data_IF_542718143525
#
_entry.id   IF_542718143525
#
_cell.length_a   1.000
_cell.length_b   1.000
_cell.length_c   1.000
_cell.angle_alpha   90.00
_cell.angle_beta   90.00
_cell.angle_gamma   90.00
#
_symmetry.space_group_name_H-M   'P 1'
#
loop_
_entity.id
_entity.type
_entity.pdbx_description
1 polymer ?
2 polymer ?
3 non-polymer ?
4 water ?
#
# COMPACT_ATOMS: atom_id res chain seq x y z
N UNK A 4 -0.87 -12.94 -19.45
CA UNK A 4 -0.34 -12.79 -20.84
C UNK A 4 0.16 -11.37 -21.08
N UNK A 5 1.32 -11.07 -20.52
CA UNK A 5 1.94 -9.77 -20.67
C UNK A 5 1.33 -8.77 -19.71
N UNK A 6 1.95 -7.60 -19.66
CA UNK A 6 1.55 -6.53 -18.76
C UNK A 6 0.29 -5.85 -19.30
N UNK A 7 -0.58 -5.47 -18.38
CA UNK A 7 -1.69 -4.56 -18.68
C UNK A 7 -1.90 -3.62 -17.50
N UNK A 8 -2.23 -2.37 -17.82
CA UNK A 8 -2.49 -1.35 -16.80
C UNK A 8 -3.91 -1.43 -16.23
N UNK A 9 -4.78 -2.25 -16.84
CA UNK A 9 -6.16 -2.43 -16.38
C UNK A 9 -6.44 -3.87 -15.93
N UNK A 10 -5.36 -4.58 -15.61
CA UNK A 10 -5.42 -5.88 -14.94
C UNK A 10 -4.37 -5.90 -13.84
N UNK A 11 -4.56 -6.79 -12.86
CA UNK A 11 -3.51 -7.03 -11.87
C UNK A 11 -2.43 -7.94 -12.45
N UNK A 12 -1.17 -7.54 -12.26
CA UNK A 12 -0.01 -8.21 -12.84
C UNK A 12 0.79 -8.99 -11.79
N UNK A 13 1.17 -10.23 -12.10
CA UNK A 13 2.02 -10.99 -11.20
C UNK A 13 3.39 -10.33 -11.10
N UNK A 14 4.13 -10.65 -10.05
CA UNK A 14 5.39 -9.97 -9.80
C UNK A 14 6.37 -10.03 -10.99
N UNK A 15 6.51 -11.20 -11.60
CA UNK A 15 7.45 -11.38 -12.71
C UNK A 15 7.17 -10.38 -13.84
N UNK A 16 5.89 -10.13 -14.09
CA UNK A 16 5.45 -9.14 -15.08
C UNK A 16 5.70 -7.71 -14.62
N UNK A 17 5.45 -7.41 -13.35
CA UNK A 17 5.75 -6.07 -12.83
C UNK A 17 7.25 -5.81 -12.91
N UNK A 18 8.06 -6.79 -12.50
CA UNK A 18 9.51 -6.67 -12.53
C UNK A 18 10.00 -6.38 -13.96
N UNK A 19 9.54 -7.17 -14.91
CA UNK A 19 9.83 -6.93 -16.33
C UNK A 19 9.41 -5.53 -16.77
N UNK A 20 8.23 -5.11 -16.32
CA UNK A 20 7.68 -3.81 -16.63
C UNK A 20 8.59 -2.68 -16.14
N UNK A 21 9.18 -2.80 -14.94
CA UNK A 21 10.04 -1.73 -14.42
C UNK A 21 11.24 -1.45 -15.32
N UNK A 22 11.83 -2.51 -15.87
CA UNK A 22 12.93 -2.35 -16.82
C UNK A 22 12.45 -1.77 -18.13
N UNK A 23 11.35 -2.31 -18.66
CA UNK A 23 10.79 -1.84 -19.94
C UNK A 23 10.54 -0.33 -19.95
N UNK A 24 9.98 0.16 -18.86
CA UNK A 24 9.53 1.54 -18.77
C UNK A 24 10.76 2.45 -18.66
N UNK A 25 11.81 1.97 -18.00
CA UNK A 25 13.09 2.68 -17.99
C UNK A 25 13.74 2.70 -19.37
N UNK A 26 13.76 1.57 -20.05
CA UNK A 26 14.37 1.49 -21.38
C UNK A 26 13.61 2.35 -22.40
N UNK A 27 12.29 2.38 -22.30
CA UNK A 27 11.45 3.11 -23.25
C UNK A 27 11.46 4.63 -23.01
N UNK A 28 11.83 5.05 -21.81
CA UNK A 28 11.76 6.45 -21.42
C UNK A 28 13.05 6.89 -20.73
N UNK A 29 14.20 6.79 -21.41
CA UNK A 29 15.50 7.02 -20.76
C UNK A 29 15.71 8.42 -20.17
N UNK A 30 15.10 9.45 -20.75
CA UNK A 30 15.22 10.82 -20.23
C UNK A 30 14.38 11.07 -18.97
N UNK A 31 13.43 10.20 -18.67
CA UNK A 31 12.47 10.44 -17.58
C UNK A 31 12.46 9.38 -16.46
N UNK A 32 12.92 8.17 -16.76
CA UNK A 32 12.84 7.06 -15.81
C UNK A 32 14.15 6.31 -15.76
N UNK A 33 14.68 6.14 -14.55
CA UNK A 33 15.74 5.18 -14.30
C UNK A 33 15.30 4.24 -13.18
N UNK A 34 15.91 3.06 -13.15
CA UNK A 34 15.55 2.05 -12.19
C UNK A 34 16.76 1.66 -11.33
N UNK A 35 16.46 1.42 -10.06
CA UNK A 35 17.39 1.13 -9.01
C UNK A 35 16.94 -0.13 -8.25
N UNK A 36 17.86 -0.83 -7.61
CA UNK A 36 17.54 -1.84 -6.60
C UNK A 36 17.93 -1.27 -5.23
N UNK A 37 16.96 -1.18 -4.32
CA UNK A 37 17.23 -0.62 -2.98
C UNK A 37 17.48 -1.69 -1.92
N UNK A 38 17.29 -2.94 -2.31
CA UNK A 38 17.57 -4.05 -1.42
C UNK A 38 16.87 -5.31 -1.87
N UNK A 39 16.70 -6.21 -0.93
CA UNK A 39 16.36 -7.58 -1.21
C UNK A 39 15.35 -8.05 -0.11
N UNK A 40 14.36 -8.89 -0.49
CA UNK A 40 13.34 -9.35 0.45
C UNK A 40 13.91 -10.46 1.34
N UNK A 41 13.12 -10.92 2.32
CA UNK A 41 13.49 -12.09 3.12
C UNK A 41 13.87 -13.29 2.23
N UNK A 42 13.10 -13.51 1.15
CA UNK A 42 13.33 -14.65 0.25
C UNK A 42 14.39 -14.37 -0.83
N UNK A 43 14.99 -13.18 -0.80
CA UNK A 43 16.14 -12.88 -1.63
C UNK A 43 15.82 -12.19 -2.95
N UNK A 44 14.61 -11.66 -3.06
CA UNK A 44 14.14 -11.03 -4.31
C UNK A 44 14.48 -9.54 -4.36
N UNK A 45 14.96 -9.08 -5.51
CA UNK A 45 15.32 -7.67 -5.67
C UNK A 45 14.10 -6.77 -5.57
N UNK A 46 14.24 -5.71 -4.78
CA UNK A 46 13.20 -4.71 -4.59
C UNK A 46 13.58 -3.51 -5.47
N UNK A 47 12.73 -3.19 -6.43
CA UNK A 47 13.02 -2.10 -7.37
C UNK A 47 12.37 -0.78 -6.97
N UNK A 48 13.05 0.29 -7.36
CA UNK A 48 12.60 1.67 -7.20
C UNK A 48 12.80 2.40 -8.53
N UNK A 49 11.79 3.13 -8.95
CA UNK A 49 11.87 3.93 -10.16
C UNK A 49 12.02 5.39 -9.77
N UNK A 50 12.95 6.09 -10.43
CA UNK A 50 13.09 7.53 -10.31
C UNK A 50 12.54 8.20 -11.57
N UNK A 51 11.45 8.95 -11.38
CA UNK A 51 10.73 9.59 -12.45
C UNK A 51 10.94 11.09 -12.36
N UNK A 52 11.53 11.66 -13.41
CA UNK A 52 11.86 13.07 -13.44
C UNK A 52 12.98 13.33 -14.43
N UNK A 53 13.06 14.57 -14.90
CA UNK A 53 14.11 15.01 -15.82
C UNK A 53 15.34 15.45 -15.03
N UNK A 54 16.51 15.01 -15.48
CA UNK A 54 17.79 15.39 -14.90
C UNK A 54 17.84 16.87 -14.57
N UNK A 55 18.41 17.18 -13.41
CA UNK A 55 18.53 18.54 -12.93
C UNK A 55 19.36 18.60 -11.67
N UNK A 56 19.74 19.81 -11.28
CA UNK A 56 20.57 20.01 -10.11
C UNK A 56 19.77 20.13 -8.81
N UNK A 57 20.21 19.39 -7.79
CA UNK A 57 19.68 19.48 -6.43
C UNK A 57 18.17 19.37 -6.35
N UNK A 58 17.62 18.42 -7.09
CA UNK A 58 16.17 18.33 -7.20
C UNK A 58 15.57 17.84 -5.89
N UNK A 59 14.51 18.50 -5.43
CA UNK A 59 13.67 17.97 -4.35
C UNK A 59 12.91 16.74 -4.85
N UNK A 60 12.42 15.90 -3.93
CA UNK A 60 11.84 14.62 -4.29
C UNK A 60 10.59 14.34 -3.48
N UNK A 61 9.71 13.56 -4.08
CA UNK A 61 8.54 13.01 -3.43
C UNK A 61 8.71 11.50 -3.51
N UNK A 62 8.64 10.83 -2.37
CA UNK A 62 8.77 9.38 -2.32
C UNK A 62 7.38 8.73 -2.18
N UNK A 63 7.05 7.85 -3.10
CA UNK A 63 5.78 7.14 -3.04
C UNK A 63 6.00 5.64 -3.15
N UNK A 64 5.38 4.87 -2.25
CA UNK A 64 5.46 3.43 -2.33
C UNK A 64 4.08 2.76 -2.43
N UNK A 65 4.08 1.58 -3.03
CA UNK A 65 2.91 0.72 -3.07
C UNK A 65 3.28 -0.67 -2.59
N UNK A 66 2.27 -1.48 -2.29
CA UNK A 66 2.50 -2.88 -2.00
C UNK A 66 3.14 -3.21 -0.67
N UNK A 67 2.96 -2.35 0.34
CA UNK A 67 3.30 -2.72 1.72
C UNK A 67 2.62 -4.02 2.11
N UNK A 68 1.31 -4.08 1.84
CA UNK A 68 0.48 -5.18 2.27
C UNK A 68 0.03 -5.98 1.04
N UNK A 69 0.38 -7.26 1.06
CA UNK A 69 0.31 -8.14 -0.09
C UNK A 69 -1.04 -8.18 -0.80
N UNK A 70 -2.11 -8.34 -0.04
CA UNK A 70 -3.46 -8.51 -0.59
C UNK A 70 -4.06 -7.26 -1.21
N UNK A 71 -3.43 -6.10 -1.01
CA UNK A 71 -3.95 -4.81 -1.48
C UNK A 71 -3.52 -4.52 -2.92
N UNK A 72 -4.07 -5.29 -3.84
CA UNK A 72 -3.56 -5.36 -5.21
C UNK A 72 -3.74 -4.09 -6.00
N UNK A 73 -4.75 -3.30 -5.65
CA UNK A 73 -4.95 -2.03 -6.34
C UNK A 73 -3.83 -1.03 -6.03
N UNK A 74 -3.11 -1.22 -4.92
CA UNK A 74 -1.98 -0.34 -4.59
C UNK A 74 -0.82 -0.42 -5.62
N UNK A 75 -0.17 -1.57 -5.80
CA UNK A 75 0.78 -1.71 -6.92
C UNK A 75 0.20 -1.32 -8.28
N UNK A 76 -1.07 -1.63 -8.54
CA UNK A 76 -1.70 -1.26 -9.81
C UNK A 76 -1.62 0.26 -10.03
N UNK A 77 -1.81 1.02 -8.94
CA UNK A 77 -1.72 2.47 -9.03
C UNK A 77 -0.31 3.01 -9.24
N UNK A 78 0.70 2.44 -8.61
CA UNK A 78 2.07 2.92 -8.83
C UNK A 78 2.38 2.79 -10.31
N UNK A 79 2.00 1.65 -10.90
CA UNK A 79 2.19 1.39 -12.34
C UNK A 79 1.46 2.42 -13.20
N UNK A 80 0.21 2.68 -12.86
CA UNK A 80 -0.59 3.66 -13.59
C UNK A 80 0.01 5.06 -13.52
N UNK A 81 0.51 5.43 -12.34
CA UNK A 81 1.14 6.72 -12.12
C UNK A 81 2.34 6.92 -13.04
N UNK A 82 3.17 5.88 -13.18
CA UNK A 82 4.38 6.01 -13.97
C UNK A 82 4.03 6.24 -15.45
N UNK A 83 3.14 5.40 -16.00
CA UNK A 83 2.67 5.62 -17.35
C UNK A 83 2.04 7.01 -17.55
N UNK A 84 1.16 7.42 -16.66
CA UNK A 84 0.49 8.71 -16.85
C UNK A 84 1.48 9.88 -16.86
N UNK A 85 2.47 9.80 -15.98
CA UNK A 85 3.50 10.84 -15.88
C UNK A 85 4.27 10.98 -17.18
N UNK A 86 4.71 9.87 -17.76
CA UNK A 86 5.51 9.92 -18.99
C UNK A 86 4.67 10.22 -20.24
N UNK A 87 3.47 9.67 -20.28
CA UNK A 87 2.50 9.90 -21.35
C UNK A 87 2.16 11.38 -21.51
N UNK A 88 2.04 12.08 -20.39
CA UNK A 88 1.59 13.46 -20.39
C UNK A 88 2.72 14.47 -20.25
N UNK A 89 3.94 14.01 -19.98
CA UNK A 89 5.09 14.92 -19.92
C UNK A 89 5.29 15.59 -21.29
N UNK A 90 5.51 16.89 -21.27
CA UNK A 90 5.64 17.69 -22.48
C UNK A 90 4.36 17.88 -23.26
N UNK A 91 3.22 17.65 -22.62
CA UNK A 91 1.89 17.74 -23.26
C UNK A 91 0.88 18.49 -22.39
N UNK A 92 0.96 18.27 -21.08
CA UNK A 92 0.23 19.07 -20.09
C UNK A 92 1.25 19.84 -19.27
N UNK A 93 0.99 21.14 -19.06
CA UNK A 93 1.95 22.05 -18.44
C UNK A 93 2.27 21.71 -16.98
N UNK A 94 1.27 21.24 -16.24
CA UNK A 94 1.45 20.93 -14.81
C UNK A 94 2.48 19.84 -14.63
N UNK A 95 2.32 18.74 -15.36
CA UNK A 95 3.17 17.55 -15.24
C UNK A 95 4.58 17.79 -15.76
N UNK A 96 4.69 18.55 -16.83
CA UNK A 96 5.99 18.97 -17.36
C UNK A 96 6.76 19.70 -16.26
N UNK A 97 6.12 20.69 -15.64
CA UNK A 97 6.74 21.42 -14.55
C UNK A 97 7.13 20.51 -13.40
N UNK A 98 6.24 19.60 -13.02
CA UNK A 98 6.51 18.71 -11.89
C UNK A 98 7.76 17.87 -12.13
N UNK A 99 7.89 17.29 -13.31
CA UNK A 99 9.00 16.37 -13.59
C UNK A 99 10.31 17.10 -13.84
N UNK A 100 10.23 18.36 -14.28
CA UNK A 100 11.42 19.17 -14.50
C UNK A 100 12.00 19.67 -13.17
N UNK A 101 11.14 19.99 -12.20
CA UNK A 101 11.60 20.55 -10.92
C UNK A 101 11.67 19.52 -9.78
N UNK A 102 10.91 18.43 -9.88
CA UNK A 102 10.86 17.36 -8.86
C UNK A 102 11.20 16.01 -9.46
N UNK A 103 11.79 15.15 -8.63
CA UNK A 103 11.83 13.70 -8.89
C UNK A 103 10.75 12.99 -8.05
N UNK A 104 10.15 11.97 -8.63
CA UNK A 104 9.26 11.06 -7.91
C UNK A 104 9.98 9.74 -7.79
N UNK A 105 10.24 9.29 -6.58
CA UNK A 105 10.67 7.91 -6.38
C UNK A 105 9.41 7.09 -6.24
N UNK A 106 9.29 6.02 -7.03
CA UNK A 106 8.09 5.20 -7.06
C UNK A 106 8.48 3.75 -6.83
N UNK A 107 8.00 3.19 -5.72
CA UNK A 107 8.33 1.83 -5.31
C UNK A 107 7.10 0.96 -5.53
N UNK A 108 7.04 0.25 -6.66
CA UNK A 108 5.79 -0.41 -7.10
C UNK A 108 5.30 -1.58 -6.21
N UNK A 109 6.21 -2.41 -5.72
CA UNK A 109 5.88 -3.39 -4.68
C UNK A 109 7.01 -3.51 -3.68
N UNK A 110 6.74 -3.18 -2.42
CA UNK A 110 7.72 -3.35 -1.36
C UNK A 110 7.72 -4.81 -0.87
N UNK A 111 6.53 -5.31 -0.54
CA UNK A 111 6.37 -6.63 0.06
C UNK A 111 6.20 -7.67 -1.04
N UNK A 112 7.29 -7.96 -1.73
CA UNK A 112 7.23 -8.79 -2.92
C UNK A 112 6.95 -10.25 -2.57
N UNK A 113 7.58 -10.75 -1.51
CA UNK A 113 7.35 -12.13 -1.06
C UNK A 113 5.88 -12.36 -0.75
N UNK A 114 5.31 -11.41 -0.02
CA UNK A 114 3.89 -11.45 0.30
C UNK A 114 3.00 -11.39 -0.92
N UNK A 115 3.34 -10.52 -1.87
CA UNK A 115 2.56 -10.31 -3.08
C UNK A 115 2.47 -11.61 -3.91
N UNK A 116 3.61 -12.26 -4.12
CA UNK A 116 3.68 -13.54 -4.82
C UNK A 116 2.83 -14.60 -4.10
N UNK A 117 2.97 -14.64 -2.77
CA UNK A 117 2.20 -15.55 -1.93
C UNK A 117 0.68 -15.40 -2.12
N UNK A 118 0.18 -14.17 -2.29
CA UNK A 118 -1.24 -13.95 -2.55
C UNK A 118 -1.69 -14.40 -3.93
N UNK A 119 -0.74 -14.46 -4.86
CA UNK A 119 -1.04 -14.86 -6.23
C UNK A 119 -1.23 -16.37 -6.36
N UNK A 120 -0.35 -17.14 -5.71
CA UNK A 120 -0.32 -18.59 -5.92
C UNK A 120 -0.80 -19.41 -4.73
N UNK A 121 -0.99 -18.82 -3.55
CA UNK A 121 -1.27 -19.61 -2.35
C UNK A 121 -2.43 -19.13 -1.48
N UNK A 122 -2.41 -17.87 -1.07
CA UNK A 122 -3.38 -17.33 -0.12
C UNK A 122 -3.67 -15.84 -0.34
N UNK A 123 -4.80 -15.57 -0.97
CA UNK A 123 -5.16 -14.26 -1.54
C UNK A 123 -5.25 -13.13 -0.50
N UNK A 124 -5.54 -13.46 0.75
CA UNK A 124 -5.70 -12.45 1.81
C UNK A 124 -4.49 -12.33 2.72
N UNK A 125 -3.34 -12.85 2.32
CA UNK A 125 -2.13 -12.64 3.09
C UNK A 125 -1.80 -11.12 3.14
N UNK A 126 -1.25 -10.67 4.25
CA UNK A 126 -0.96 -9.25 4.50
C UNK A 126 0.51 -8.99 4.77
N UNK A 127 1.09 -9.82 5.63
CA UNK A 127 2.41 -9.60 6.19
C UNK A 127 3.51 -9.95 5.22
N UNK A 128 4.75 -9.82 5.68
CA UNK A 128 5.90 -10.38 4.97
C UNK A 128 5.83 -11.89 5.14
N UNK A 129 6.87 -12.57 4.69
CA UNK A 129 6.95 -14.03 4.74
C UNK A 129 8.17 -14.44 5.54
N UNK A 130 8.65 -13.58 6.44
CA UNK A 130 9.84 -13.89 7.19
C UNK A 130 9.56 -14.87 8.33
N UNK A 131 10.64 -15.48 8.78
CA UNK A 131 10.67 -16.31 9.96
C UNK A 131 11.73 -15.68 10.89
N UNK A 132 11.46 -15.59 12.19
CA UNK A 132 12.47 -15.18 13.20
C UNK A 132 12.54 -16.22 14.32
N UNK A 133 13.68 -16.25 15.02
CA UNK A 133 13.85 -17.18 16.13
C UNK A 133 12.81 -16.87 17.20
N UNK A 134 12.26 -17.92 17.79
CA UNK A 134 11.30 -17.77 18.88
C UNK A 134 9.87 -18.10 18.47
N UNK A 135 9.58 -18.18 17.18
CA UNK A 135 8.23 -18.52 16.73
C UNK A 135 8.22 -19.31 15.45
N UNK A 136 7.27 -20.23 15.35
CA UNK A 136 7.03 -20.98 14.13
C UNK A 136 6.05 -20.23 13.21
N UNK A 137 5.37 -19.19 13.70
CA UNK A 137 4.52 -18.41 12.79
C UNK A 137 5.38 -17.62 11.80
N UNK A 138 4.73 -17.20 10.69
CA UNK A 138 5.41 -16.56 9.57
C UNK A 138 4.88 -15.14 9.36
N UNK A 139 5.80 -14.19 9.18
CA UNK A 139 5.46 -12.87 8.74
C UNK A 139 5.26 -11.82 9.81
N UNK A 140 5.66 -10.61 9.44
CA UNK A 140 5.53 -9.42 10.28
C UNK A 140 4.79 -8.36 9.46
N UNK A 141 4.01 -7.54 10.13
CA UNK A 141 3.27 -6.47 9.46
C UNK A 141 4.28 -5.35 9.21
N UNK A 142 4.61 -5.07 7.94
CA UNK A 142 5.64 -4.08 7.64
C UNK A 142 5.25 -2.68 8.12
N UNK A 143 3.94 -2.41 8.14
CA UNK A 143 3.43 -1.13 8.64
C UNK A 143 3.20 -1.04 10.16
N UNK A 144 3.74 -2.02 10.89
CA UNK A 144 3.93 -1.92 12.34
C UNK A 144 5.40 -2.09 12.69
N UNK A 145 6.27 -2.03 11.69
CA UNK A 145 7.67 -2.43 11.86
C UNK A 145 8.68 -1.26 11.80
N UNK A 146 8.17 -0.03 11.74
CA UNK A 146 9.03 1.15 11.74
C UNK A 146 9.22 1.72 13.14
N UNK A 147 10.28 2.49 13.30
CA UNK A 147 10.66 3.04 14.61
C UNK A 147 9.88 4.34 14.86
N UNK A 148 8.61 4.18 15.18
CA UNK A 148 7.70 5.27 15.44
C UNK A 148 6.68 4.78 16.47
N UNK A 149 6.94 5.12 17.73
CA UNK A 149 6.25 4.54 18.85
C UNK A 149 6.17 3.04 18.75
N UNK A 150 7.28 2.41 18.35
CA UNK A 150 7.23 1.03 17.85
C UNK A 150 6.53 0.09 18.84
N UNK A 151 5.55 -0.64 18.31
CA UNK A 151 4.76 -1.64 19.02
C UNK A 151 4.03 -1.18 20.29
N UNK A 152 3.71 0.11 20.40
CA UNK A 152 3.14 0.67 21.64
C UNK A 152 1.62 0.56 21.74
N UNK A 153 0.91 1.01 20.71
CA UNK A 153 -0.55 0.82 20.62
C UNK A 153 -0.91 0.28 19.24
N UNK A 154 -2.04 -0.41 19.16
CA UNK A 154 -2.58 -0.86 17.89
C UNK A 154 -1.68 -1.84 17.13
N UNK A 155 -0.86 -2.57 17.88
CA UNK A 155 0.03 -3.59 17.30
C UNK A 155 0.05 -4.82 18.20
N UNK A 156 0.07 -6.00 17.59
CA UNK A 156 0.11 -7.25 18.35
C UNK A 156 1.55 -7.67 18.60
N UNK A 157 1.74 -8.30 19.76
CA UNK A 157 3.01 -8.89 20.15
C UNK A 157 3.04 -10.39 19.84
N UNK A 158 1.88 -10.93 19.42
CA UNK A 158 1.75 -12.32 18.99
C UNK A 158 2.20 -12.47 17.54
N UNK A 159 3.29 -13.20 17.31
CA UNK A 159 3.81 -13.42 15.95
C UNK A 159 2.80 -13.90 14.89
N UNK A 160 1.76 -14.60 15.32
CA UNK A 160 0.73 -15.14 14.43
C UNK A 160 -0.34 -14.13 13.98
N UNK A 161 -0.39 -12.97 14.63
CA UNK A 161 -1.40 -11.96 14.33
C UNK A 161 -1.05 -11.11 13.09
N UNK A 162 -2.08 -10.58 12.45
CA UNK A 162 -1.93 -9.77 11.24
C UNK A 162 -1.24 -8.43 11.48
N UNK A 163 -1.30 -7.92 12.71
CA UNK A 163 -0.66 -6.66 13.07
C UNK A 163 0.59 -6.87 13.92
N UNK A 164 1.21 -8.05 13.80
CA UNK A 164 2.42 -8.34 14.56
C UNK A 164 3.49 -7.31 14.19
N UNK A 165 4.15 -6.76 15.21
CA UNK A 165 5.10 -5.66 15.01
C UNK A 165 6.51 -6.13 14.74
N UNK A 166 6.74 -7.44 14.83
CA UNK A 166 8.08 -7.99 14.66
C UNK A 166 8.82 -8.09 15.99
N UNK A 167 9.97 -8.76 16.00
CA UNK A 167 10.81 -8.83 17.20
C UNK A 167 11.47 -7.49 17.57
N UNK A 168 11.64 -6.61 16.58
CA UNK A 168 12.23 -5.30 16.78
C UNK A 168 11.92 -4.43 15.56
N UNK A 169 12.00 -3.12 15.74
CA UNK A 169 11.83 -2.22 14.60
C UNK A 169 12.84 -2.56 13.51
N UNK A 170 12.40 -2.52 12.26
CA UNK A 170 13.23 -2.85 11.09
C UNK A 170 13.84 -4.24 11.10
N UNK A 171 13.16 -5.17 11.75
CA UNK A 171 13.53 -6.58 11.72
C UNK A 171 13.41 -7.16 10.31
N UNK A 172 12.51 -6.59 9.50
CA UNK A 172 12.27 -7.07 8.15
C UNK A 172 13.23 -6.35 7.17
N UNK A 173 13.85 -7.12 6.29
CA UNK A 173 14.76 -6.58 5.28
C UNK A 173 14.07 -5.53 4.41
N UNK A 174 12.78 -5.72 4.17
CA UNK A 174 12.03 -4.82 3.31
C UNK A 174 11.88 -3.44 3.94
N UNK A 175 11.57 -3.37 5.23
CA UNK A 175 11.36 -2.08 5.87
C UNK A 175 12.69 -1.41 6.16
N UNK A 176 13.71 -2.20 6.53
CA UNK A 176 15.06 -1.66 6.71
C UNK A 176 15.56 -1.09 5.39
N UNK A 177 15.28 -1.75 4.27
CA UNK A 177 15.70 -1.23 2.97
C UNK A 177 15.02 0.11 2.64
N UNK A 178 13.74 0.23 2.98
CA UNK A 178 13.01 1.45 2.69
C UNK A 178 13.49 2.58 3.60
N UNK A 179 13.65 2.28 4.89
CA UNK A 179 14.11 3.27 5.86
C UNK A 179 15.54 3.73 5.56
N UNK A 180 16.42 2.80 5.19
CA UNK A 180 17.79 3.14 4.77
C UNK A 180 17.79 4.09 3.57
N UNK A 181 16.91 3.84 2.60
CA UNK A 181 16.86 4.67 1.41
C UNK A 181 16.40 6.08 1.76
N UNK A 182 15.38 6.19 2.58
CA UNK A 182 14.83 7.49 2.92
C UNK A 182 15.80 8.29 3.80
N UNK A 183 16.41 7.63 4.77
CA UNK A 183 17.42 8.27 5.61
C UNK A 183 18.57 8.87 4.80
N UNK A 184 19.00 8.17 3.77
CA UNK A 184 20.09 8.60 2.91
C UNK A 184 19.72 9.82 2.05
N UNK A 185 18.45 9.90 1.64
CA UNK A 185 17.96 10.97 0.75
C UNK A 185 17.14 12.02 1.51
N UNK A 186 17.27 12.05 2.84
CA UNK A 186 16.41 12.87 3.67
C UNK A 186 16.44 14.37 3.32
N UNK A 187 17.64 14.90 3.05
CA UNK A 187 17.82 16.34 2.79
C UNK A 187 17.09 16.74 1.52
N UNK A 188 16.75 15.54 0.40
CA UNK A 188 16.00 15.94 -0.79
C UNK A 188 14.51 15.58 -0.72
N UNK A 189 14.11 14.64 0.13
CA UNK A 189 12.72 14.16 0.13
C UNK A 189 11.82 15.10 0.93
N UNK A 190 10.87 15.72 0.23
CA UNK A 190 9.97 16.72 0.80
C UNK A 190 8.57 16.19 1.13
N UNK A 191 8.15 15.12 0.47
CA UNK A 191 6.90 14.45 0.80
C UNK A 191 7.04 12.93 0.73
N UNK A 192 6.27 12.24 1.59
CA UNK A 192 6.20 10.79 1.63
C UNK A 192 4.75 10.35 1.49
N UNK A 193 4.48 9.52 0.50
CA UNK A 193 3.12 9.06 0.19
C UNK A 193 3.11 7.54 0.11
N UNK A 194 2.23 6.90 0.86
CA UNK A 194 2.22 5.44 0.93
C UNK A 194 0.82 4.94 0.66
N UNK A 195 0.70 4.08 -0.35
CA UNK A 195 -0.58 3.71 -0.93
C UNK A 195 -1.03 2.35 -0.42
N UNK A 196 -2.23 2.35 0.14
CA UNK A 196 -2.87 1.17 0.69
C UNK A 196 -4.29 1.05 0.11
N UNK A 197 -4.98 -0.03 0.47
CA UNK A 197 -6.42 -0.12 0.31
C UNK A 197 -6.95 -1.03 1.40
N UNK A 198 -8.25 -1.01 1.72
CA UNK A 198 -9.28 -0.16 1.09
C UNK A 198 -9.85 0.75 2.17
N UNK A 199 -10.83 1.57 1.77
CA UNK A 199 -11.74 2.35 2.64
C UNK A 199 -11.87 3.82 2.23
N UNK A 200 -11.11 4.26 1.22
CA UNK A 200 -11.25 5.59 0.62
C UNK A 200 -10.99 6.67 1.66
N UNK A 201 -9.73 6.76 2.10
CA UNK A 201 -9.29 7.77 3.05
C UNK A 201 -7.93 8.35 2.70
N UNK A 202 -7.67 9.56 3.21
CA UNK A 202 -6.37 10.22 3.17
C UNK A 202 -5.98 10.62 4.59
N UNK A 203 -4.92 10.02 5.10
CA UNK A 203 -4.58 10.06 6.52
C UNK A 203 -3.21 10.66 6.70
N UNK A 204 -3.05 11.44 7.76
CA UNK A 204 -1.75 12.04 8.11
C UNK A 204 -1.43 11.70 9.56
N UNK A 205 -0.22 12.00 10.03
CA UNK A 205 0.14 11.67 11.41
C UNK A 205 -0.79 12.28 12.48
N UNK A 206 -0.94 11.64 13.64
CA UNK A 206 -0.18 10.46 14.04
C UNK A 206 -1.09 9.24 14.23
N UNK A 207 -0.53 8.06 13.98
CA UNK A 207 -1.20 6.80 14.25
C UNK A 207 -0.67 6.10 15.49
N UNK A 208 0.58 6.37 15.90
CA UNK A 208 1.16 5.73 17.08
C UNK A 208 0.80 6.43 18.38
N UNK A 209 0.21 7.61 18.27
CA UNK A 209 -0.36 8.31 19.41
C UNK A 209 -1.43 9.27 18.92
N UNK A 210 -2.16 9.87 19.87
CA UNK A 210 -3.27 10.76 19.53
C UNK A 210 -2.83 12.21 19.38
N UNK A 211 -1.56 12.47 19.61
CA UNK A 211 -0.98 13.77 19.34
C UNK A 211 -1.07 14.17 17.86
N UNK A 212 -0.89 15.46 17.62
CA UNK A 212 -0.96 16.05 16.31
C UNK A 212 0.38 16.68 15.96
N UNK A 213 0.70 16.72 14.67
CA UNK A 213 1.90 17.36 14.19
C UNK A 213 1.84 18.87 14.33
N UNK A 214 3.01 19.50 14.36
CA UNK A 214 3.13 20.97 14.47
C UNK A 214 2.42 21.62 13.30
N UNK A 215 2.45 20.87 12.21
CA UNK A 215 1.89 21.11 10.90
C UNK A 215 0.38 20.84 10.70
N UNK A 216 -0.30 20.44 11.76
CA UNK A 216 -1.59 19.74 11.66
C UNK A 216 -2.64 20.46 10.84
N UNK A 217 -2.78 21.76 11.06
CA UNK A 217 -3.78 22.57 10.38
C UNK A 217 -3.54 22.58 8.88
N UNK A 218 -2.28 22.71 8.48
CA UNK A 218 -1.91 22.69 7.07
C UNK A 218 -2.15 21.31 6.43
N UNK A 219 -1.81 20.25 7.15
CA UNK A 219 -2.03 18.89 6.67
C UNK A 219 -3.53 18.64 6.46
N UNK A 220 -4.34 19.07 7.42
CA UNK A 220 -5.78 18.89 7.34
C UNK A 220 -6.38 19.63 6.14
N UNK A 221 -5.95 20.88 5.96
CA UNK A 221 -6.41 21.69 4.84
C UNK A 221 -6.00 21.09 3.51
N UNK A 222 -4.77 20.59 3.43
CA UNK A 222 -4.28 19.98 2.20
C UNK A 222 -5.08 18.71 1.86
N UNK A 223 -5.31 17.86 2.87
CA UNK A 223 -6.12 16.66 2.70
C UNK A 223 -7.53 16.96 2.22
N UNK A 224 -8.17 17.93 2.86
CA UNK A 224 -9.53 18.36 2.51
C UNK A 224 -9.60 18.79 1.05
N UNK A 225 -8.62 19.59 0.64
CA UNK A 225 -8.52 20.06 -0.74
C UNK A 225 -8.20 18.93 -1.73
N UNK A 226 -7.35 17.97 -1.35
CA UNK A 226 -7.04 16.92 -2.34
C UNK A 226 -8.14 15.89 -2.47
N UNK A 227 -8.92 15.62 -1.42
CA UNK A 227 -10.06 14.71 -1.57
C UNK A 227 -11.17 15.33 -2.41
N UNK A 228 -11.33 16.66 -2.34
CA UNK A 228 -12.26 17.36 -3.25
C UNK A 228 -11.81 17.17 -4.69
N UNK A 229 -10.53 17.40 -4.93
CA UNK A 229 -9.94 17.19 -6.26
C UNK A 229 -10.13 15.75 -6.73
N UNK A 230 -9.96 14.78 -5.83
CA UNK A 230 -10.16 13.37 -6.16
C UNK A 230 -11.63 13.12 -6.58
N UNK A 231 -12.55 13.71 -5.83
CA UNK A 231 -13.99 13.57 -6.08
C UNK A 231 -14.45 14.22 -7.39
N UNK A 232 -13.64 15.13 -7.95
CA UNK A 232 -13.93 15.81 -9.21
C UNK A 232 -14.31 14.88 -10.35
N UNK A 233 -13.59 13.77 -10.46
CA UNK A 233 -13.68 12.93 -11.65
C UNK A 233 -14.93 12.07 -11.68
N UNK A 234 -15.09 11.25 -10.65
CA UNK A 234 -16.13 10.22 -10.64
C UNK A 234 -17.04 10.29 -9.42
N UNK A 235 -16.91 11.34 -8.62
CA UNK A 235 -17.73 11.51 -7.42
C UNK A 235 -17.33 10.67 -6.23
N UNK A 236 -16.16 10.05 -6.28
CA UNK A 236 -15.71 9.15 -5.19
C UNK A 236 -15.39 9.94 -3.92
N UNK A 237 -16.03 9.55 -2.82
CA UNK A 237 -15.92 10.26 -1.55
C UNK A 237 -14.85 9.64 -0.64
N UNK A 238 -13.89 10.47 -0.23
CA UNK A 238 -12.84 10.09 0.71
C UNK A 238 -13.06 10.84 2.01
N UNK A 239 -12.77 10.20 3.14
CA UNK A 239 -12.66 10.92 4.40
C UNK A 239 -11.18 11.14 4.69
N UNK A 240 -10.87 11.90 5.73
CA UNK A 240 -9.48 12.32 6.00
C UNK A 240 -9.32 12.75 7.46
N UNK A 241 -8.09 12.71 7.95
CA UNK A 241 -7.79 13.10 9.31
C UNK A 241 -6.53 12.45 9.82
N UNK A 242 -6.22 12.66 11.11
CA UNK A 242 -5.08 12.00 11.74
C UNK A 242 -5.40 10.53 11.92
N UNK A 243 -4.40 9.66 11.74
CA UNK A 243 -4.62 8.23 11.69
C UNK A 243 -5.25 7.59 12.92
N UNK A 244 -4.76 7.92 14.11
CA UNK A 244 -5.23 7.26 15.34
C UNK A 244 -6.74 7.30 15.51
N UNK A 245 -7.35 8.47 15.22
CA UNK A 245 -8.78 8.65 15.41
C UNK A 245 -9.60 8.43 14.15
N UNK A 246 -8.97 8.52 12.98
CA UNK A 246 -9.68 8.44 11.71
C UNK A 246 -9.78 6.99 11.20
N UNK A 247 -8.69 6.25 11.31
CA UNK A 247 -8.70 4.83 10.98
C UNK A 247 -8.66 3.98 12.26
N UNK A 248 -7.54 3.99 12.97
CA UNK A 248 -7.40 3.30 14.26
C UNK A 248 -5.99 3.52 14.79
N UNK A 249 -5.76 3.25 16.07
CA UNK A 249 -4.39 3.32 16.58
C UNK A 249 -3.58 2.27 15.82
N UNK A 250 -2.35 2.62 15.47
CA UNK A 250 -1.47 1.75 14.71
C UNK A 250 -0.06 2.29 14.79
N UNK A 251 0.67 1.84 15.79
CA UNK A 251 2.04 2.23 16.01
C UNK A 251 3.00 1.53 15.01
N UNK A 252 4.14 2.15 14.79
CA UNK A 252 5.17 1.61 13.95
C UNK A 252 4.90 1.74 12.47
N UNK A 253 4.16 2.76 12.07
CA UNK A 253 3.80 3.01 10.69
C UNK A 253 4.87 3.81 9.98
N UNK A 254 5.02 3.55 8.69
CA UNK A 254 6.00 4.26 7.86
C UNK A 254 5.64 5.74 7.68
N UNK A 255 4.36 6.09 7.68
CA UNK A 255 3.97 7.50 7.51
C UNK A 255 4.42 8.39 8.69
N UNK A 256 4.25 7.87 9.90
CA UNK A 256 4.64 8.56 11.11
C UNK A 256 6.16 8.61 11.21
N UNK A 257 6.83 7.52 10.83
CA UNK A 257 8.27 7.46 10.92
C UNK A 257 8.87 8.52 10.00
N UNK A 258 8.38 8.60 8.77
CA UNK A 258 8.85 9.55 7.78
C UNK A 258 8.63 10.98 8.24
N UNK A 259 7.49 11.22 8.87
CA UNK A 259 7.17 12.54 9.36
C UNK A 259 8.13 12.96 10.48
N UNK A 260 8.45 12.03 11.38
CA UNK A 260 9.39 12.28 12.48
C UNK A 260 10.85 12.41 12.04
N UNK A 261 11.13 12.01 10.80
CA UNK A 261 12.44 12.27 10.17
C UNK A 261 12.55 13.70 9.65
N UNK A 262 11.43 14.42 9.59
CA UNK A 262 11.39 15.79 9.12
C UNK A 262 10.67 15.99 7.79
N UNK A 263 10.06 14.93 7.26
CA UNK A 263 9.28 15.04 6.03
C UNK A 263 7.88 15.56 6.42
N UNK A 264 7.64 16.84 6.17
CA UNK A 264 6.48 17.55 6.71
C UNK A 264 5.16 17.19 6.04
N UNK A 265 5.23 16.66 4.83
CA UNK A 265 4.06 16.20 4.09
C UNK A 265 4.09 14.68 3.99
N UNK A 266 3.38 14.01 4.89
CA UNK A 266 3.41 12.56 4.97
C UNK A 266 1.98 12.03 5.04
N UNK A 267 1.54 11.32 4.00
CA UNK A 267 0.16 10.82 3.94
C UNK A 267 0.06 9.33 3.62
N UNK A 268 -0.93 8.67 4.22
CA UNK A 268 -1.35 7.34 3.82
C UNK A 268 -2.67 7.43 3.04
N UNK A 269 -2.69 6.88 1.83
CA UNK A 269 -3.91 6.79 1.04
C UNK A 269 -4.50 5.40 1.17
N UNK A 270 -5.81 5.34 1.35
CA UNK A 270 -6.58 4.10 1.34
C UNK A 270 -7.49 4.20 0.15
N UNK A 271 -7.27 3.37 -0.85
CA UNK A 271 -7.99 3.51 -2.12
C UNK A 271 -9.33 2.75 -2.08
N UNK A 272 -10.00 2.62 -3.22
CA UNK A 272 -11.30 1.96 -3.29
C UNK A 272 -11.23 0.51 -2.79
N UNK A 273 -12.34 -0.04 -2.31
CA UNK A 273 -13.65 0.63 -2.21
C UNK A 273 -13.98 0.88 -0.73
N UNK A 274 -15.26 0.77 -0.31
CA UNK A 274 -15.61 0.86 1.12
C UNK A 274 -16.01 -0.47 1.75
N UNK A 275 -15.79 -1.57 1.02
CA UNK A 275 -16.00 -2.90 1.58
C UNK A 275 -16.85 -3.86 0.75
N UNK A 276 -17.50 -3.39 -0.31
CA UNK A 276 -18.33 -4.27 -1.13
C UNK A 276 -17.46 -5.38 -1.73
N UNK A 277 -16.34 -4.97 -2.35
CA UNK A 277 -15.32 -5.91 -2.81
C UNK A 277 -14.08 -5.92 -1.91
N UNK A 278 -13.83 -4.81 -1.21
CA UNK A 278 -12.70 -4.72 -0.29
C UNK A 278 -11.36 -4.85 -0.98
N UNK A 279 -10.57 -5.82 -0.52
CA UNK A 279 -9.28 -6.14 -1.12
C UNK A 279 -9.42 -6.71 -2.54
N UNK A 280 -10.59 -7.31 -2.83
CA UNK A 280 -10.86 -7.95 -4.10
C UNK A 280 -11.45 -6.98 -5.12
N UNK A 281 -10.94 -5.77 -5.17
CA UNK A 281 -11.43 -4.77 -6.10
C UNK A 281 -11.36 -5.34 -7.53
N UNK A 282 -12.48 -5.35 -8.25
CA UNK A 282 -12.49 -5.96 -9.59
C UNK A 282 -11.60 -5.21 -10.56
N UNK A 283 -10.98 -5.94 -11.48
CA UNK A 283 -10.10 -5.35 -12.48
C UNK A 283 -10.76 -4.24 -13.27
N UNK A 284 -12.08 -4.36 -13.49
CA UNK A 284 -12.84 -3.35 -14.23
C UNK A 284 -12.91 -1.99 -13.53
N UNK A 285 -12.60 -1.94 -12.24
CA UNK A 285 -12.52 -0.67 -11.54
C UNK A 285 -11.10 -0.07 -11.47
N UNK A 286 -10.08 -0.75 -12.02
CA UNK A 286 -8.69 -0.29 -11.90
C UNK A 286 -8.50 1.11 -12.52
N UNK A 287 -8.98 1.28 -13.75
CA UNK A 287 -8.79 2.53 -14.49
C UNK A 287 -9.38 3.73 -13.74
N UNK A 288 -10.66 3.65 -13.41
CA UNK A 288 -11.33 4.76 -12.72
C UNK A 288 -10.67 5.06 -11.38
N UNK A 289 -10.35 4.02 -10.61
CA UNK A 289 -9.64 4.21 -9.34
C UNK A 289 -8.32 4.95 -9.56
N UNK A 290 -7.55 4.47 -10.53
CA UNK A 290 -6.22 5.03 -10.77
C UNK A 290 -6.29 6.45 -11.31
N UNK A 291 -7.24 6.73 -12.20
CA UNK A 291 -7.43 8.08 -12.73
C UNK A 291 -7.70 9.12 -11.64
N UNK A 292 -8.65 8.82 -10.76
CA UNK A 292 -8.99 9.75 -9.69
C UNK A 292 -7.85 9.88 -8.67
N UNK A 293 -7.17 8.77 -8.38
CA UNK A 293 -6.05 8.80 -7.46
C UNK A 293 -4.91 9.64 -8.05
N UNK A 294 -4.68 9.52 -9.36
CA UNK A 294 -3.65 10.32 -10.04
C UNK A 294 -3.87 11.83 -9.85
N UNK A 295 -5.12 12.25 -9.94
CA UNK A 295 -5.46 13.65 -9.72
C UNK A 295 -5.05 14.08 -8.32
N UNK A 296 -5.23 13.19 -7.34
CA UNK A 296 -4.89 13.51 -5.94
C UNK A 296 -3.40 13.65 -5.75
N UNK A 297 -2.61 12.74 -6.34
CA UNK A 297 -1.16 12.75 -6.17
C UNK A 297 -0.55 13.98 -6.84
N UNK A 298 -1.05 14.29 -8.05
CA UNK A 298 -0.68 15.48 -8.81
C UNK A 298 -0.95 16.74 -7.99
N UNK A 299 -2.12 16.80 -7.35
CA UNK A 299 -2.50 17.97 -6.56
C UNK A 299 -1.54 18.17 -5.41
N UNK A 300 -1.20 17.07 -4.73
CA UNK A 300 -0.30 17.11 -3.58
C UNK A 300 1.12 17.51 -4.03
N UNK A 301 1.58 16.92 -5.14
CA UNK A 301 2.91 17.21 -5.67
C UNK A 301 3.05 18.69 -6.03
N UNK A 302 2.05 19.25 -6.71
CA UNK A 302 2.06 20.68 -7.06
C UNK A 302 2.05 21.56 -5.82
N UNK A 303 1.30 21.17 -4.79
CA UNK A 303 1.32 21.90 -3.54
C UNK A 303 2.74 21.87 -2.93
N UNK A 304 3.38 20.70 -2.97
CA UNK A 304 4.70 20.54 -2.36
C UNK A 304 5.71 21.43 -3.08
N UNK A 305 5.54 21.56 -4.40
CA UNK A 305 6.44 22.34 -5.25
C UNK A 305 6.39 23.83 -4.85
N UNK A 306 5.22 24.30 -4.44
CA UNK A 306 5.03 25.68 -3.99
C UNK A 306 5.24 25.90 -2.49
N UNK A 307 5.58 24.85 -1.76
CA UNK A 307 5.79 24.94 -0.30
C UNK A 307 7.08 24.23 0.11
N UNK A 308 8.13 24.45 -0.68
CA UNK A 308 9.43 23.81 -0.45
C UNK A 308 10.10 24.30 0.83
N UNK A 309 10.91 23.40 1.42
CA UNK A 309 11.61 23.67 2.67
C UNK A 309 12.91 22.88 2.73
N UNK B 1 -1.52 -17.61 -14.71
CA UNK B 1 -2.41 -17.92 -13.56
C UNK B 1 -3.86 -17.84 -13.97
N UNK B 2 -4.45 -18.99 -14.30
CA UNK B 2 -5.84 -19.02 -14.78
C UNK B 2 -6.81 -18.55 -13.70
N UNK B 3 -6.62 -19.03 -12.48
CA UNK B 3 -7.47 -18.67 -11.34
C UNK B 3 -7.66 -17.15 -11.21
N UNK B 4 -6.54 -16.42 -11.24
CA UNK B 4 -6.56 -14.96 -11.04
C UNK B 4 -7.03 -14.24 -12.30
N UNK B 5 -6.67 -14.75 -13.48
CA UNK B 5 -7.10 -14.15 -14.75
C UNK B 5 -8.63 -14.13 -14.85
N UNK B 6 -9.27 -15.18 -14.35
CA UNK B 6 -10.73 -15.32 -14.39
C UNK B 6 -11.42 -14.51 -13.28
N UNK B 7 -10.63 -13.96 -12.35
CA UNK B 7 -11.13 -13.02 -11.36
C UNK B 7 -11.35 -13.62 -9.99
N UNK B 8 -10.73 -14.77 -9.74
CA UNK B 8 -10.82 -15.45 -8.47
C UNK B 8 -9.45 -15.39 -7.79
N UNK B 9 -9.24 -16.20 -6.77
CA UNK B 9 -7.96 -16.23 -6.07
C UNK B 9 -7.68 -17.55 -5.40
N UNK B 10 -6.41 -17.75 -5.07
CA UNK B 10 -5.95 -18.98 -4.43
C UNK B 10 -6.09 -18.88 -2.92
N UNK B 11 -6.46 -19.99 -2.29
CA UNK B 11 -6.56 -20.09 -0.83
C UNK B 11 -6.12 -21.48 -0.38
N UNK B 12 -5.59 -21.61 0.83
CA UNK B 12 -5.40 -22.93 1.41
C UNK B 12 -6.72 -23.69 1.49
N UNK B 13 -6.65 -25.03 1.39
CA UNK B 13 -7.83 -25.90 1.36
C UNK B 13 -8.75 -25.66 2.54
N UNK B 14 -8.14 -25.53 3.71
CA UNK B 14 -8.84 -25.28 4.97
C UNK B 14 -9.64 -23.97 5.00
N UNK B 15 -9.31 -23.03 4.11
CA UNK B 15 -10.03 -21.76 4.01
C UNK B 15 -11.00 -21.66 2.84
N UNK B 16 -11.04 -22.69 2.00
CA UNK B 16 -11.97 -22.72 0.87
C UNK B 16 -12.88 -23.95 0.96
N UNK B 17 -14.12 -23.79 1.40
CA UNK B 17 -15.06 -24.93 1.46
C UNK B 17 -15.29 -25.59 0.11
N UNK B 18 -15.66 -26.87 0.13
CA UNK B 18 -15.78 -27.71 -1.07
C UNK B 18 -16.60 -27.08 -2.20
N UNK B 19 -17.78 -26.58 -1.86
CA UNK B 19 -18.70 -25.98 -2.84
C UNK B 19 -18.17 -24.72 -3.52
N UNK B 20 -17.16 -24.09 -2.90
CA UNK B 20 -16.56 -22.87 -3.42
C UNK B 20 -15.30 -23.14 -4.26
N UNK B 21 -14.77 -24.36 -4.22
CA UNK B 21 -13.58 -24.70 -4.99
C UNK B 21 -13.83 -24.69 -6.49
N UNK B 22 -12.79 -24.36 -7.24
CA UNK B 22 -12.85 -24.25 -8.70
C UNK B 22 -11.71 -25.07 -9.30
N UNK B 23 -11.81 -25.34 -10.60
CA UNK B 23 -10.92 -26.28 -11.26
C UNK B 23 -9.70 -25.62 -11.91
N UNK B 24 -9.63 -24.30 -11.85
CA UNK B 24 -8.60 -23.56 -12.59
C UNK B 24 -7.21 -23.73 -11.99
N UNK B 25 -6.21 -23.71 -12.86
CA UNK B 25 -4.82 -23.84 -12.44
C UNK B 25 -4.28 -22.51 -11.94
N UNK B 26 -3.00 -22.52 -11.53
CA UNK B 26 -2.33 -21.31 -11.09
C UNK B 26 -1.95 -21.33 -9.62
N UNK B 27 -2.72 -22.07 -8.84
CA UNK B 27 -2.50 -22.19 -7.39
C UNK B 27 -1.69 -23.43 -7.05
N UNK B 28 -0.78 -23.32 -6.08
CA UNK B 28 -0.20 -24.50 -5.43
C UNK B 28 -1.14 -25.01 -4.32
N UNK B 29 -2.06 -24.16 -3.87
CA UNK B 29 -3.15 -24.56 -3.00
C UNK B 29 -4.35 -24.86 -3.89
N UNK B 30 -5.47 -24.17 -3.71
CA UNK B 30 -6.63 -24.39 -4.57
C UNK B 30 -7.26 -23.07 -4.99
N UNK B 31 -7.77 -23.04 -6.22
CA UNK B 31 -8.50 -21.90 -6.70
C UNK B 31 -9.89 -21.86 -6.04
N UNK B 32 -10.26 -20.68 -5.54
CA UNK B 32 -11.47 -20.50 -4.74
C UNK B 32 -12.35 -19.43 -5.35
N UNK B 33 -13.66 -19.68 -5.35
CA UNK B 33 -14.66 -18.70 -5.72
C UNK B 33 -14.87 -17.79 -4.52
N UNK B 34 -14.07 -16.74 -4.43
CA UNK B 34 -14.03 -15.90 -3.23
C UNK B 34 -15.36 -15.22 -2.94
N UNK B 35 -16.13 -14.90 -3.97
CA UNK B 35 -17.45 -14.26 -3.79
C UNK B 35 -18.45 -15.13 -3.01
N UNK B 36 -18.19 -16.42 -2.92
CA UNK B 36 -19.08 -17.33 -2.19
C UNK B 36 -18.66 -17.58 -0.73
N UNK B 37 -17.51 -17.03 -0.31
CA UNK B 37 -17.09 -17.17 1.09
C UNK B 37 -17.93 -16.29 2.01
N UNK B 38 -18.10 -16.77 3.24
CA UNK B 38 -18.75 -16.03 4.31
C UNK B 38 -17.89 -16.05 5.57
N UNK B 39 -18.22 -15.17 6.50
CA UNK B 39 -17.49 -15.08 7.74
C UNK B 39 -16.35 -14.08 7.63
N UNK B 40 -15.79 -13.74 8.78
CA UNK B 40 -14.79 -12.71 8.90
C UNK B 40 -13.57 -12.95 8.00
N UNK B 41 -12.94 -14.11 8.18
CA UNK B 41 -11.74 -14.49 7.44
C UNK B 41 -11.99 -14.56 5.94
N UNK B 42 -13.21 -14.96 5.58
CA UNK B 42 -13.62 -15.05 4.19
C UNK B 42 -13.67 -13.71 3.50
N UNK B 43 -13.66 -12.64 4.28
CA UNK B 43 -13.67 -11.27 3.76
C UNK B 43 -12.33 -10.53 3.97
N UNK B 44 -11.28 -11.27 4.32
CA UNK B 44 -9.97 -10.67 4.59
C UNK B 44 -9.91 -10.03 5.96
N UNK B 45 -10.75 -10.50 6.87
CA UNK B 45 -10.82 -9.95 8.22
C UNK B 45 -10.06 -10.82 9.18
N UNK B 46 -9.92 -10.36 10.41
CA UNK B 46 -9.29 -11.10 11.49
C UNK B 46 -10.14 -10.95 12.75
N UNK B 47 -10.48 -12.06 13.37
CA UNK B 47 -11.25 -12.02 14.59
C UNK B 47 -10.36 -11.54 15.73
N UNK B 48 -10.87 -10.57 16.49
CA UNK B 48 -10.14 -9.94 17.59
C UNK B 48 -11.03 -9.76 18.83
N UNK B 49 -10.42 -9.59 20.01
CA UNK B 49 -11.20 -9.34 21.22
C UNK B 49 -12.07 -8.08 21.08
N UNK B 50 -13.18 -8.06 21.81
CA UNK B 50 -14.17 -6.98 21.69
C UNK B 50 -13.58 -5.63 22.05
N UNK B 51 -12.61 -5.63 22.96
CA UNK B 51 -12.04 -4.38 23.44
C UNK B 51 -10.83 -3.87 22.62
N UNK B 52 -10.54 -4.52 21.49
CA UNK B 52 -9.56 -4.04 20.51
C UNK B 52 -10.19 -2.99 19.61
N UNK B 53 -9.70 -1.75 19.69
CA UNK B 53 -10.18 -0.68 18.82
C UNK B 53 -9.69 -0.92 17.40
N UNK B 54 -10.63 -1.04 16.47
CA UNK B 54 -10.34 -1.31 15.07
C UNK B 54 -11.41 -0.75 14.14
N UNK B 55 -11.23 -0.98 12.84
CA UNK B 55 -12.28 -0.74 11.87
C UNK B 55 -13.00 -2.08 11.70
N UNK B 56 -14.18 -2.19 12.30
CA UNK B 56 -14.88 -3.44 12.41
C UNK B 56 -15.71 -3.68 11.15
N UNK B 57 -15.71 -4.92 10.68
CA UNK B 57 -16.60 -5.36 9.62
C UNK B 57 -17.81 -5.99 10.30
N UNK B 58 -18.77 -5.13 10.63
CA UNK B 58 -19.78 -5.45 11.63
C UNK B 58 -20.64 -6.65 11.25
N UNK B 59 -20.99 -6.78 9.98
CA UNK B 59 -21.82 -7.89 9.50
C UNK B 59 -21.15 -9.25 9.68
N UNK B 60 -19.83 -9.27 9.82
CA UNK B 60 -19.10 -10.51 10.01
C UNK B 60 -18.69 -10.77 11.46
N UNK B 61 -19.03 -9.88 12.37
CA UNK B 61 -18.57 -10.01 13.75
C UNK B 61 -19.19 -11.21 14.47
N UNK B 62 -20.44 -11.54 14.16
CA UNK B 62 -21.13 -12.67 14.79
C UNK B 62 -20.40 -13.99 14.48
N UNK B 63 -19.81 -14.09 13.28
CA UNK B 63 -19.08 -15.29 12.88
C UNK B 63 -17.82 -15.54 13.71
N UNK B 64 -17.33 -14.51 14.40
CA UNK B 64 -16.12 -14.61 15.23
C UNK B 64 -16.34 -15.29 16.60
N UNK B 65 -17.60 -15.41 17.02
CA UNK B 65 -17.90 -16.13 18.25
C UNK B 65 -17.69 -15.29 19.50
N UNK B 66 -17.69 -15.97 20.64
CA UNK B 66 -17.76 -15.31 21.94
C UNK B 66 -16.58 -14.43 22.28
N UNK B 67 -16.89 -13.20 22.68
CA UNK B 67 -15.89 -12.25 23.10
C UNK B 67 -15.07 -11.70 21.95
N UNK B 68 -15.50 -11.96 20.72
CA UNK B 68 -14.72 -11.62 19.53
C UNK B 68 -15.55 -10.85 18.50
N UNK B 69 -14.86 -10.05 17.69
CA UNK B 69 -15.47 -9.26 16.61
C UNK B 69 -14.57 -9.25 15.38
N UNK B 70 -15.12 -8.88 14.23
CA UNK B 70 -14.35 -8.91 12.98
C UNK B 70 -13.69 -7.57 12.68
N UNK B 71 -12.36 -7.55 12.69
CA UNK B 71 -11.58 -6.36 12.30
C UNK B 71 -10.97 -6.57 10.92
N UNK B 72 -10.99 -5.54 10.08
CA UNK B 72 -10.25 -5.59 8.82
C UNK B 72 -9.09 -4.60 8.88
N UNK B 73 -7.86 -5.11 8.76
CA UNK B 73 -6.66 -4.29 8.78
C UNK B 73 -6.36 -3.80 7.38
N UNK B 74 -6.14 -2.51 7.25
CA UNK B 74 -6.17 -1.83 5.96
C UNK B 74 -4.79 -1.39 5.48
#
# INVERSE_FOLDING_TARGET
VRATGHSYEKYNNWETIEAWTQQVATENPALISRSVIGTTFEGRAIYLLKVGKAGQNKPAIFMDCGFHAREWISPAFCQWFVREAVRTYGREIQVTELLNKLDFYVLPVLNIDGYIYTWTKSRFWRKTRSTHTGSSCIGTDPNRNFDAGWCEIGASRNPCDETYCGPAAESEKETKALADFIRNKLSSIKAYLTIHSYSQMMIYPYSYAYKLGENNAELNALAKATVKELASLHGTKYTYGPGATTIYPAAGGSDDWAYDQGIRYSFTFELRDTGRYGFLLPESQIRATCEETFLAIKYVASYVLEHLY
NECVSKGFGCLPQSDCPQEARLSYGGCSTVCCDLSKLTGCKGKGGECNPLDRQCKELQAESASCGKGQKCCVWLH
#
